data_IF_539931841202
#
_entry.id   IF_539931841202
#
_cell.length_a   1.000
_cell.length_b   1.000
_cell.length_c   1.000
_cell.angle_alpha   90.00
_cell.angle_beta   90.00
_cell.angle_gamma   90.00
#
_symmetry.space_group_name_H-M   'P 1'
#
loop_
_entity.id
_entity.type
_entity.pdbx_description
1 polymer ?
#
# COMPACT_ATOMS: atom_id res chain seq x y z
N UNK A 1 43.47 -8.58 -44.92
CA UNK A 1 41.93 -8.51 -44.46
C UNK A 1 41.70 -6.91 -43.74
N UNK A 2 40.66 -6.95 -44.59
CA UNK A 2 40.05 -5.84 -44.64
C UNK A 2 39.31 -5.45 -43.06
N UNK A 3 39.59 -4.76 -42.44
CA UNK A 3 38.77 -4.81 -40.95
C UNK A 3 37.57 -3.81 -41.26
N UNK A 4 36.61 -4.09 -41.32
CA UNK A 4 35.07 -3.56 -41.03
C UNK A 4 34.51 -2.81 -39.89
N UNK A 5 35.38 -1.70 -39.96
CA UNK A 5 34.97 -1.11 -38.56
C UNK A 5 33.48 -0.51 -37.99
N UNK A 6 32.54 -0.93 -37.47
CA UNK A 6 31.25 -1.30 -36.82
C UNK A 6 31.34 0.13 -36.95
N UNK A 7 30.31 0.30 -38.00
CA UNK A 7 29.24 1.96 -38.18
C UNK A 7 28.66 2.23 -37.23
N UNK A 8 28.12 1.08 -37.11
CA UNK A 8 26.45 1.20 -35.34
C UNK A 8 27.29 0.82 -34.54
N UNK A 9 26.50 1.22 -33.00
CA UNK A 9 26.25 0.79 -32.11
C UNK A 9 24.83 0.31 -31.75
N UNK A 10 25.23 -0.62 -30.67
CA UNK A 10 23.49 -0.92 -30.56
C UNK A 10 22.70 -0.03 -29.15
N UNK A 11 21.57 -0.27 -29.47
CA UNK A 11 20.56 1.20 -29.14
C UNK A 11 20.64 0.50 -27.40
N UNK A 12 20.63 1.38 -26.26
CA UNK A 12 20.27 0.77 -24.71
C UNK A 12 18.94 0.44 -24.63
N UNK A 13 18.24 1.01 -25.22
CA UNK A 13 16.64 0.17 -25.00
C UNK A 13 15.99 -0.94 -25.38
N UNK A 14 16.29 -0.86 -27.32
CA UNK A 14 15.93 -2.11 -27.81
C UNK A 14 16.96 -3.01 -28.48
N UNK A 15 17.91 -2.50 -28.14
CA UNK A 15 19.32 -3.50 -28.74
C UNK A 15 19.55 -3.39 -30.16
N UNK A 16 18.82 -2.92 -30.78
CA UNK A 16 19.15 -2.86 -32.33
C UNK A 16 20.42 -1.87 -32.53
N UNK A 17 21.03 -2.55 -33.76
CA UNK A 17 22.58 -1.81 -34.21
C UNK A 17 21.69 -0.81 -34.82
N UNK A 18 21.14 0.42 -34.46
CA UNK A 18 20.39 1.32 -35.37
C UNK A 18 20.81 2.82 -34.86
N UNK A 19 22.54 3.21 -33.84
CA UNK A 19 22.85 4.02 -33.85
C UNK A 19 24.37 4.54 -34.36
N UNK A 20 24.69 5.69 -34.78
CA UNK A 20 25.65 5.54 -35.25
C UNK A 20 27.10 5.39 -34.13
N UNK A 21 28.18 5.42 -34.29
CA UNK A 21 29.38 5.02 -33.77
C UNK A 21 29.69 6.51 -33.06
N UNK A 22 29.18 7.46 -33.93
CA UNK A 22 30.15 9.02 -33.55
C UNK A 22 28.48 9.79 -32.91
N UNK A 23 27.31 8.86 -32.89
CA UNK A 23 26.20 9.91 -31.99
C UNK A 23 26.18 10.02 -30.39
N UNK A 24 26.40 10.93 -30.02
CA UNK A 24 26.94 11.22 -28.53
C UNK A 24 25.57 10.55 -27.99
N UNK A 25 24.46 10.07 -28.56
CA UNK A 25 23.28 9.77 -27.93
C UNK A 25 23.41 8.13 -27.51
N UNK A 26 22.76 7.35 -26.76
CA UNK A 26 22.78 6.10 -26.44
C UNK A 26 21.64 5.15 -27.12
N UNK A 27 20.49 6.58 -27.14
CA UNK A 27 19.73 5.19 -27.97
C UNK A 27 19.14 5.74 -29.30
N UNK A 28 18.61 4.79 -30.62
CA UNK A 28 18.19 5.19 -31.73
C UNK A 28 17.15 6.28 -31.68
N UNK A 29 16.72 6.47 -33.09
CA UNK A 29 15.78 7.76 -32.98
C UNK A 29 14.33 7.17 -32.94
N UNK A 30 13.78 5.79 -33.04
CA UNK A 30 12.45 5.39 -32.97
C UNK A 30 12.43 5.65 -31.62
N UNK A 31 13.29 5.00 -30.38
CA UNK A 31 13.43 5.00 -29.18
C UNK A 31 13.12 6.34 -28.60
N UNK A 32 14.02 7.43 -29.48
CA UNK A 32 13.91 8.94 -28.36
C UNK A 32 12.64 9.24 -28.94
N UNK A 33 12.12 9.06 -30.16
CA UNK A 33 10.70 9.18 -30.59
C UNK A 33 9.40 8.69 -29.76
N UNK A 34 9.87 7.33 -29.17
CA UNK A 34 8.70 6.92 -28.71
C UNK A 34 8.69 6.90 -27.47
N UNK A 35 10.15 7.70 -26.13
CA UNK A 35 10.30 8.59 -25.19
C UNK A 35 9.93 9.98 -25.04
N UNK A 36 9.50 11.02 -26.38
CA UNK A 36 9.25 12.01 -26.47
C UNK A 36 7.69 12.05 -26.49
N UNK A 37 7.07 11.26 -27.46
CA UNK A 37 5.77 10.02 -27.31
C UNK A 37 5.02 10.26 -25.86
N UNK A 38 5.68 9.31 -24.98
CA UNK A 38 5.23 9.35 -23.56
C UNK A 38 5.34 10.35 -22.56
N UNK A 39 6.45 11.59 -22.73
CA UNK A 39 6.48 12.36 -22.41
C UNK A 39 5.58 13.82 -22.24
N UNK A 40 5.35 13.81 -24.21
CA UNK A 40 3.89 14.11 -24.19
C UNK A 40 2.23 13.81 -23.78
N UNK A 41 2.25 12.74 -23.47
CA UNK A 41 0.98 12.25 -23.42
C UNK A 41 0.70 12.62 -21.67
N UNK A 42 2.23 12.13 -21.00
CA UNK A 42 1.80 12.32 -19.67
C UNK A 42 1.62 13.76 -18.89
N UNK A 43 2.70 15.10 -20.24
CA UNK A 43 2.30 16.29 -19.58
C UNK A 43 0.69 16.32 -19.89
N UNK A 44 0.21 16.39 -20.99
CA UNK A 44 -1.51 16.17 -21.77
C UNK A 44 -2.18 16.02 -20.76
N UNK A 45 -1.88 14.40 -19.88
CA UNK A 45 -2.72 14.20 -19.13
C UNK A 45 -2.89 14.88 -17.56
N UNK A 46 -1.58 15.10 -17.33
CA UNK A 46 -1.36 16.05 -15.75
C UNK A 46 -1.91 17.68 -15.92
N UNK A 47 -2.07 17.94 -17.48
CA UNK A 47 -3.02 19.56 -17.90
C UNK A 47 -4.11 19.45 -17.67
N UNK A 48 -4.79 18.13 -17.98
CA UNK A 48 -6.25 17.75 -17.70
C UNK A 48 -6.53 17.68 -16.97
N UNK A 49 -5.66 17.22 -15.66
CA UNK A 49 -6.58 16.89 -14.43
C UNK A 49 -6.37 17.71 -13.97
N UNK A 50 -5.11 18.84 -14.34
CA UNK A 50 -5.21 19.95 -13.72
C UNK A 50 -6.62 21.39 -14.16
N UNK A 51 -6.87 21.28 -15.36
CA UNK A 51 -8.11 21.41 -15.94
C UNK A 51 -9.33 21.17 -15.04
N UNK A 52 -9.73 19.73 -14.80
CA UNK A 52 -10.63 19.19 -13.96
C UNK A 52 -10.60 20.12 -12.56
N UNK A 53 -9.33 20.06 -12.46
CA UNK A 53 -9.78 20.44 -10.37
C UNK A 53 -10.18 21.88 -10.52
N UNK A 54 -9.75 23.21 -11.82
CA UNK A 54 -10.51 24.53 -11.55
C UNK A 54 -11.75 24.81 -11.77
N UNK A 55 -12.24 23.35 -12.49
CA UNK A 55 -13.92 23.45 -12.60
C UNK A 55 -14.71 23.29 -11.90
N UNK A 56 -14.05 22.32 -10.47
CA UNK A 56 -14.65 22.84 -9.58
C UNK A 56 -15.02 23.64 -8.89
N UNK A 57 -14.12 24.80 -9.12
CA UNK A 57 -14.24 25.83 -7.91
C UNK A 57 -15.22 27.01 -8.51
N UNK A 58 -16.31 26.69 -9.03
CA UNK A 58 -17.46 27.61 -9.42
C UNK A 58 -18.94 27.69 -8.59
N UNK A 59 -18.87 26.52 -7.51
CA UNK A 59 -19.68 26.32 -6.80
C UNK A 59 -19.92 26.84 -5.73
N UNK A 60 -19.37 28.69 -5.56
CA UNK A 60 -19.15 29.56 -3.99
C UNK A 60 -19.24 30.62 -4.65
N UNK A 61 -20.20 31.51 -5.00
CA UNK A 61 -20.63 32.79 -5.11
C UNK A 61 -22.12 32.70 -4.04
N UNK A 62 -22.24 32.71 -3.16
CA UNK A 62 -23.48 33.32 -1.85
C UNK A 62 -23.44 33.12 -0.78
N UNK A 63 -22.40 33.23 -0.48
CA UNK A 63 -22.49 33.80 1.00
C UNK A 63 -21.59 34.91 1.63
N UNK A 64 -22.12 36.20 2.01
CA UNK A 64 -21.92 37.49 2.14
C UNK A 64 -21.59 36.93 3.27
N UNK A 65 -20.22 37.13 4.23
CA UNK A 65 -19.54 37.46 5.70
C UNK A 65 -19.38 38.55 5.61
N UNK A 66 -19.53 39.04 7.16
CA UNK A 66 -19.38 40.34 7.67
C UNK A 66 -17.64 40.55 7.93
N UNK A 67 -17.16 41.25 8.42
CA UNK A 67 -15.97 41.47 8.63
C UNK A 67 -15.49 41.17 10.58
N UNK A 68 -14.32 40.88 10.13
CA UNK A 68 -14.00 40.27 11.43
C UNK A 68 -13.62 41.41 12.46
N UNK A 69 -14.45 41.02 13.79
CA UNK A 69 -14.24 41.75 15.12
C UNK A 69 -13.24 41.32 16.35
N UNK A 70 -12.25 41.99 16.29
CA UNK A 70 -10.90 41.19 17.41
C UNK A 70 -11.61 41.37 18.84
N UNK A 71 -12.25 40.14 19.60
CA UNK A 71 -12.65 40.23 20.52
C UNK A 71 -11.38 39.28 21.16
N UNK A 72 -10.47 40.04 21.77
CA UNK A 72 -9.81 39.04 23.32
C UNK A 72 -10.36 38.52 24.00
N UNK A 73 -10.31 36.89 24.23
CA UNK A 73 -11.07 36.13 25.53
C UNK A 73 -9.69 35.23 26.10
N UNK A 74 -10.17 36.12 27.50
CA UNK A 74 -9.32 35.47 28.69
C UNK A 74 -9.90 33.99 28.97
N UNK A 75 -8.22 33.08 28.60
CA UNK A 75 -8.29 31.30 29.66
C UNK A 75 -8.34 31.48 30.77
N UNK A 76 -9.80 30.94 31.11
CA UNK A 76 -10.24 30.62 32.38
C UNK A 76 -9.44 29.37 32.54
N UNK A 77 -8.90 28.94 33.37
CA UNK A 77 -8.19 27.20 33.62
C UNK A 77 -9.72 26.47 34.27
N UNK A 78 -10.20 25.77 34.06
CA UNK A 78 -10.80 24.94 34.28
C UNK A 78 -10.03 22.89 34.52
N UNK A 79 -9.89 23.01 35.71
CA UNK A 79 -9.88 21.50 36.39
C UNK A 79 -10.81 20.57 36.09
N UNK A 80 -9.94 19.86 35.27
CA UNK A 80 -10.80 18.26 35.13
C UNK A 80 -10.23 17.30 36.32
N UNK A 81 -11.62 17.00 36.94
CA UNK A 81 -11.36 15.84 37.65
C UNK A 81 -11.42 14.22 37.26
N UNK A 82 -10.91 13.79 37.96
CA UNK A 82 -11.05 11.58 37.42
C UNK A 82 -12.28 11.19 37.26
N UNK A 83 -13.14 11.25 36.24
CA UNK A 83 -14.41 10.66 36.28
C UNK A 83 -14.12 9.02 36.26
N UNK A 84 -14.36 8.27 37.18
CA UNK A 84 -14.11 6.54 37.81
C UNK A 84 -15.17 5.96 36.20
N UNK A 85 -14.82 5.13 35.73
CA UNK A 85 -16.03 4.50 34.62
C UNK A 85 -16.16 3.12 35.22
N UNK A 86 -16.99 2.91 35.43
CA UNK A 86 -17.52 1.38 35.91
C UNK A 86 -17.30 0.06 35.23
N UNK A 87 -16.89 -0.60 35.58
CA UNK A 87 -16.66 -1.87 34.85
C UNK A 87 -17.61 -2.74 34.82
N UNK A 88 -18.38 -2.57 33.44
CA UNK A 88 -19.15 -3.70 33.07
C UNK A 88 -18.64 -5.09 32.49
N UNK A 89 -18.91 -6.28 33.05
CA UNK A 89 -18.11 -7.56 32.37
C UNK A 89 -19.30 -7.96 32.05
N UNK A 90 -19.14 -8.09 30.25
CA UNK A 90 -19.91 -8.54 29.56
C UNK A 90 -19.19 -10.31 29.04
N UNK A 91 -20.21 -10.98 28.63
CA UNK A 91 -20.18 -12.43 28.50
C UNK A 91 -19.01 -13.02 27.36
N UNK A 92 -18.65 -13.69 27.88
CA UNK A 92 -17.68 -14.57 26.41
C UNK A 92 -18.19 -14.72 25.37
N UNK A 93 -18.17 -14.05 24.34
CA UNK A 93 -18.43 -14.53 23.21
C UNK A 93 -17.68 -14.49 22.25
N UNK A 94 -17.10 -15.49 21.53
CA UNK A 94 -15.82 -15.67 20.57
C UNK A 94 -15.21 -14.17 19.90
N UNK A 95 -13.90 -14.16 20.66
CA UNK A 95 -13.62 -12.38 20.55
C UNK A 95 -13.28 -12.78 18.67
N UNK A 96 -14.13 -12.02 18.05
CA UNK A 96 -14.27 -11.62 17.20
C UNK A 96 -13.54 -10.20 16.94
N UNK A 97 -11.89 -10.25 16.17
CA UNK A 97 -10.95 -9.53 16.51
C UNK A 97 -11.65 -8.03 15.89
N UNK A 98 -11.55 -6.90 16.39
CA UNK A 98 -12.84 -5.90 15.81
C UNK A 98 -11.43 -5.52 14.95
N UNK A 99 -12.06 -5.57 13.67
CA UNK A 99 -11.19 -5.09 12.18
C UNK A 99 -10.80 -3.53 12.04
N UNK A 100 -9.94 -2.95 12.36
CA UNK A 100 -9.87 -1.49 12.29
C UNK A 100 -10.01 -0.76 11.10
N UNK A 101 -11.28 -0.19 10.60
CA UNK A 101 -11.46 0.42 9.37
C UNK A 101 -10.78 1.65 9.17
N UNK A 102 -10.22 2.01 8.21
CA UNK A 102 -9.25 2.83 7.63
C UNK A 102 -9.96 3.95 6.17
N UNK A 103 -9.87 5.16 6.76
CA UNK A 103 -10.47 6.13 5.39
C UNK A 103 -9.63 5.97 4.10
N UNK A 104 -8.41 5.68 4.59
CA UNK A 104 -7.25 5.84 3.38
C UNK A 104 -6.46 4.83 3.18
N UNK A 105 -5.87 4.44 1.93
CA UNK A 105 -4.99 3.19 1.95
C UNK A 105 -3.64 3.37 2.37
N UNK A 106 -3.45 4.72 2.56
CA UNK A 106 -2.20 5.37 3.25
C UNK A 106 -2.24 4.75 4.86
N UNK A 107 -3.24 5.65 5.49
CA UNK A 107 -3.08 4.86 6.67
C UNK A 107 -3.41 3.25 7.44
N UNK A 108 -3.96 2.98 6.01
CA UNK A 108 -3.98 1.21 6.81
C UNK A 108 -2.32 0.96 6.51
N UNK A 109 -1.44 1.33 6.06
CA UNK A 109 -0.23 0.58 5.84
C UNK A 109 0.69 1.25 6.46
N UNK A 110 0.21 2.86 6.81
CA UNK A 110 1.38 3.05 8.23
C UNK A 110 1.50 2.42 9.44
N UNK A 111 -0.45 1.93 9.62
CA UNK A 111 -0.93 1.42 10.66
C UNK A 111 -0.03 0.08 10.82
N UNK A 112 -0.48 -0.81 9.60
CA UNK A 112 0.69 -2.10 9.81
C UNK A 112 1.85 -2.06 9.98
N UNK A 113 2.51 -0.75 9.31
CA UNK A 113 3.85 -0.80 9.43
C UNK A 113 4.37 -0.61 10.65
N UNK A 114 3.58 0.63 11.20
CA UNK A 114 3.92 0.75 12.92
C UNK A 114 3.51 -0.73 13.61
N UNK A 115 2.59 -1.35 13.49
CA UNK A 115 2.31 -3.04 14.39
C UNK A 115 3.47 -3.78 14.30
N UNK A 116 4.00 -3.98 12.68
CA UNK A 116 5.05 -4.79 12.75
C UNK A 116 6.54 -4.15 13.35
N UNK A 117 6.30 -2.48 13.36
CA UNK A 117 7.63 -2.43 14.33
C UNK A 117 7.83 -2.84 15.68
N UNK A 118 6.46 -2.68 16.34
CA UNK A 118 6.67 -2.21 17.60
C UNK A 118 6.34 -3.73 18.35
N UNK A 119 5.73 -4.43 17.67
CA UNK A 119 5.59 -6.44 18.13
C UNK A 119 6.52 -6.82 17.38
N UNK A 120 7.26 -7.90 18.66
CA UNK A 120 7.49 -9.18 17.25
C UNK A 120 6.86 -10.31 17.24
N UNK A 121 5.29 -10.28 17.89
CA UNK A 121 4.23 -11.07 17.71
C UNK A 121 2.93 -9.85 17.60
N UNK A 122 2.60 -9.80 16.48
CA UNK A 122 1.96 -9.00 15.71
C UNK A 122 0.96 -9.59 15.41
N UNK A 123 -0.43 -8.98 16.00
CA UNK A 123 -1.72 -9.62 15.37
C UNK A 123 -2.16 -7.98 15.01
N UNK A 124 -2.64 -7.85 13.77
CA UNK A 124 -3.33 -7.05 13.05
C UNK A 124 -4.32 -7.43 12.36
N UNK A 125 -5.49 -6.40 12.25
CA UNK A 125 -6.44 -6.65 11.43
C UNK A 125 -6.87 -5.43 10.82
N UNK A 126 -6.98 -4.92 9.96
CA UNK A 126 -7.55 -3.67 9.66
C UNK A 126 -8.20 -3.58 7.68
N UNK A 127 -9.40 -2.75 7.65
CA UNK A 127 -10.08 -2.83 6.45
C UNK A 127 -10.13 -1.46 5.63
N UNK A 128 -10.01 -1.34 4.35
CA UNK A 128 -10.42 0.42 3.78
C UNK A 128 -11.17 -0.39 2.11
N UNK A 129 -11.49 0.35 2.28
CA UNK A 129 -12.99 0.72 1.18
C UNK A 129 -12.22 1.29 0.03
N UNK A 130 -12.28 1.12 -1.06
CA UNK A 130 -12.39 1.77 -2.33
C UNK A 130 -13.46 1.70 -3.29
N UNK A 131 -13.63 2.43 -4.24
CA UNK A 131 -14.24 2.47 -5.43
C UNK A 131 -14.40 1.42 -6.17
N UNK A 132 -15.33 1.07 -6.98
CA UNK A 132 -14.84 -0.66 -7.39
C UNK A 132 -14.48 0.16 -8.82
N UNK A 133 -13.57 -0.77 -9.65
CA UNK A 133 -13.17 -0.53 -11.38
C UNK A 133 -13.06 -1.39 -12.00
N UNK A 134 -13.77 -1.48 -13.02
CA UNK A 134 -14.07 -2.28 -14.33
C UNK A 134 -12.67 -2.99 -14.63
N UNK A 135 -11.77 -2.71 -14.96
CA UNK A 135 -10.46 -2.61 -15.03
C UNK A 135 -9.49 -3.59 -14.37
N UNK A 136 -10.02 -3.49 -12.95
CA UNK A 136 -9.18 -4.32 -12.17
C UNK A 136 -10.06 -5.46 -11.27
N UNK A 137 -10.04 -6.62 -11.44
CA UNK A 137 -10.46 -7.47 -10.48
C UNK A 137 -9.64 -7.87 -9.29
N UNK A 138 -10.80 -8.48 -8.81
CA UNK A 138 -10.30 -8.59 -7.11
C UNK A 138 -8.66 -9.44 -7.23
N UNK A 139 -8.44 -10.52 -7.79
CA UNK A 139 -7.42 -11.05 -8.16
C UNK A 139 -6.15 -10.14 -8.33
N UNK A 140 -6.40 -9.27 -9.18
CA UNK A 140 -5.17 -7.78 -9.88
C UNK A 140 -5.36 -7.53 -8.32
N UNK A 141 -6.37 -6.72 -7.75
CA UNK A 141 -6.13 -6.00 -6.42
C UNK A 141 -5.53 -6.31 -5.72
N UNK A 142 -5.93 -7.85 -5.06
CA UNK A 142 -4.92 -8.68 -4.11
C UNK A 142 -3.80 -8.76 -4.52
N UNK A 143 -3.32 -9.35 -5.53
CA UNK A 143 -1.70 -8.62 -5.78
C UNK A 143 -0.99 -7.72 -5.88
N UNK A 144 -1.92 -6.23 -6.28
CA UNK A 144 -1.24 -5.02 -5.97
C UNK A 144 -1.20 -5.03 -4.63
N UNK A 145 -1.87 -5.05 -3.41
CA UNK A 145 -1.71 -5.07 -2.31
C UNK A 145 -0.51 -5.95 -1.56
N UNK A 146 -0.74 -7.02 -2.06
CA UNK A 146 0.41 -7.81 -2.24
C UNK A 146 2.34 -7.25 -1.73
N UNK A 147 1.89 -6.05 -3.55
CA UNK A 147 3.13 -6.02 -3.81
C UNK A 147 3.39 -4.78 -3.09
N UNK A 148 2.52 -3.56 -2.30
CA UNK A 148 2.36 -2.74 -1.76
C UNK A 148 2.83 -3.07 -0.24
N UNK A 149 2.36 -4.11 0.21
CA UNK A 149 3.12 -5.00 1.77
C UNK A 149 4.25 -4.89 1.64
N UNK A 150 4.82 -5.68 0.31
CA UNK A 150 6.54 -6.05 0.68
C UNK A 150 6.94 -4.36 0.36
N UNK A 151 6.67 -3.63 -0.40
CA UNK A 151 7.12 -2.52 -1.01
C UNK A 151 7.05 -0.88 0.12
N UNK A 152 6.25 -0.69 0.40
CA UNK A 152 5.94 -0.16 1.66
C UNK A 152 6.04 -0.40 2.84
N UNK A 153 5.02 -1.13 2.98
CA UNK A 153 5.35 -1.40 4.35
C UNK A 153 6.68 -2.57 4.75
N UNK A 154 7.28 -3.09 4.11
CA UNK A 154 8.35 -3.97 4.35
C UNK A 154 8.19 -4.94 5.11
N UNK A 155 6.90 -5.62 4.93
CA UNK A 155 6.42 -6.88 5.64
C UNK A 155 7.08 -8.35 5.16
N UNK A 156 7.92 -8.89 5.46
CA UNK A 156 8.67 -10.06 4.78
C UNK A 156 7.83 -11.56 4.89
N UNK A 157 7.25 -11.52 3.59
CA UNK A 157 6.46 -12.90 3.74
C UNK A 157 6.97 -13.63 2.15
N UNK A 158 6.81 -15.13 2.37
CA UNK A 158 6.65 -15.82 1.20
C UNK A 158 5.79 -15.34 0.08
N UNK A 159 6.15 -14.81 -0.62
CA UNK A 159 4.80 -13.97 -1.85
C UNK A 159 4.97 -14.59 -2.94
N UNK A 160 5.81 -15.82 -3.15
CA UNK A 160 6.21 -16.51 -4.47
C UNK A 160 5.11 -17.37 -4.55
N UNK A 161 4.53 -18.33 -3.44
CA UNK A 161 3.45 -19.22 -3.11
C UNK A 161 2.37 -18.78 -2.31
N UNK A 162 1.38 -18.26 -2.48
CA UNK A 162 0.18 -18.76 -1.61
C UNK A 162 -0.28 -19.55 -0.93
N UNK A 163 -0.07 -19.38 0.44
CA UNK A 163 -0.39 -21.41 1.00
C UNK A 163 -1.93 -21.65 0.78
N UNK A 164 -2.48 -20.62 1.01
CA UNK A 164 -4.79 -20.68 0.57
C UNK A 164 -4.52 -19.80 -0.29
N UNK A 165 -5.25 -19.90 -1.26
CA UNK A 165 -5.88 -19.03 -2.35
C UNK A 165 -7.61 -19.44 -2.56
N UNK A 166 -8.34 -18.66 -2.17
CA UNK A 166 -9.49 -19.02 -2.43
C UNK A 166 -10.07 -17.80 -2.80
N UNK A 167 -11.34 -18.26 -3.86
CA UNK A 167 -12.04 -17.09 -4.84
C UNK A 167 -13.20 -17.76 -4.89
N UNK A 168 -14.01 -16.74 -4.71
CA UNK A 168 -15.28 -17.11 -4.77
C UNK A 168 -15.81 -15.47 -5.93
N UNK A 169 -16.98 -15.65 -6.17
CA UNK A 169 -17.56 -14.33 -7.25
C UNK A 169 -17.22 -13.13 -6.68
N UNK A 170 -17.82 -12.96 -5.46
CA UNK A 170 -17.84 -11.68 -4.74
C UNK A 170 -16.61 -11.64 -3.72
N UNK A 171 -15.91 -12.59 -3.53
CA UNK A 171 -14.72 -12.19 -2.67
C UNK A 171 -13.06 -13.02 -3.38
N UNK A 172 -11.81 -12.82 -2.86
CA UNK A 172 -10.67 -13.11 -3.15
C UNK A 172 -9.74 -13.10 -1.70
N UNK A 173 -9.50 -13.84 -1.48
CA UNK A 173 -8.68 -14.49 -0.05
C UNK A 173 -7.30 -15.11 -0.17
N UNK A 174 -6.44 -14.66 -0.20
CA UNK A 174 -5.09 -14.53 -0.20
C UNK A 174 -4.06 -14.83 0.72
N UNK A 175 -3.60 -15.80 1.46
CA UNK A 175 -2.70 -15.83 2.56
C UNK A 175 -1.33 -16.64 2.41
N UNK A 176 -0.41 -15.64 2.51
CA UNK A 176 1.09 -16.11 2.87
C UNK A 176 1.82 -16.52 4.04
N UNK A 177 2.87 -16.97 4.19
CA UNK A 177 3.11 -17.57 5.17
C UNK A 177 4.62 -16.06 5.72
N UNK A 178 4.71 -15.93 6.80
CA UNK A 178 5.50 -15.24 7.43
C UNK A 178 6.99 -15.32 7.29
N UNK A 179 8.40 -15.06 6.20
CA UNK A 179 9.40 -14.92 6.08
C UNK A 179 9.92 -14.42 7.33
N UNK A 180 9.56 -13.86 8.61
CA UNK A 180 10.03 -13.38 9.84
C UNK A 180 10.94 -14.04 9.97
N UNK A 181 12.41 -14.08 10.05
CA UNK A 181 13.51 -14.43 10.70
C UNK A 181 13.46 -13.61 11.90
N UNK A 182 12.51 -14.42 13.30
CA UNK A 182 12.62 -14.23 14.29
C UNK A 182 13.96 -14.53 14.32
N UNK A 183 14.63 -13.45 14.59
CA UNK A 183 16.15 -13.14 14.64
C UNK A 183 16.21 -13.31 16.33
N UNK A 184 16.68 -14.56 17.07
CA UNK A 184 16.86 -15.17 18.02
C UNK A 184 16.91 -13.72 19.06
N UNK A 185 16.27 -13.52 20.08
CA UNK A 185 16.37 -12.57 20.99
C UNK A 185 18.34 -12.84 21.48
N UNK A 186 18.58 -11.68 20.99
CA UNK A 186 20.30 -11.26 21.46
C UNK A 186 20.36 -11.59 23.15
N UNK A 187 20.19 -13.09 23.37
CA UNK A 187 20.50 -13.76 24.71
C UNK A 187 22.07 -13.75 24.16
N UNK A 188 22.75 -12.82 24.80
CA UNK A 188 24.02 -12.98 25.26
C UNK A 188 24.50 -14.17 26.42
N UNK A 189 24.74 -15.06 25.33
CA UNK A 189 25.61 -16.49 26.18
C UNK A 189 25.46 -17.26 25.25
N UNK A 190 27.11 -17.28 25.43
CA UNK A 190 28.00 -17.61 25.11
C UNK A 190 27.86 -19.63 25.84
N UNK A 191 27.27 -20.26 25.46
CA UNK A 191 28.06 -21.83 25.58
C UNK A 191 28.04 -22.76 24.48
N UNK A 192 29.31 -22.89 24.08
CA UNK A 192 29.05 -24.34 23.31
C UNK A 192 28.39 -25.53 23.13
N UNK A 193 27.07 -25.68 22.56
CA UNK A 193 26.81 -27.45 22.30
C UNK A 193 25.62 -27.03 20.63
N UNK A 194 26.73 -28.19 19.74
CA UNK A 194 26.26 -28.91 18.58
C UNK A 194 24.71 -28.54 18.05
N UNK A 195 25.26 -28.22 16.77
CA UNK A 195 24.58 -28.31 15.36
C UNK A 195 23.51 -29.01 14.94
N UNK A 196 21.75 -28.89 15.96
CA UNK A 196 20.94 -28.83 15.31
C UNK A 196 19.76 -27.51 14.86
N UNK A 197 19.93 -27.44 13.92
CA UNK A 197 19.27 -26.23 13.20
C UNK A 197 17.77 -27.01 13.00
N UNK A 198 17.05 -26.44 14.30
CA UNK A 198 15.72 -26.37 14.20
C UNK A 198 15.50 -25.28 13.37
N UNK A 199 15.16 -24.91 12.16
CA UNK A 199 14.77 -23.62 11.46
C UNK A 199 13.43 -23.36 11.97
N UNK A 200 13.04 -22.94 13.18
CA UNK A 200 11.95 -22.32 13.78
C UNK A 200 11.46 -20.87 12.84
N UNK A 201 10.47 -21.82 11.79
CA UNK A 201 9.30 -20.86 11.09
C UNK A 201 8.15 -20.23 12.07
N UNK A 202 8.94 -18.84 11.77
CA UNK A 202 8.16 -17.86 12.72
C UNK A 202 6.40 -18.11 12.81
N UNK A 203 5.59 -19.11 12.02
CA UNK A 203 4.06 -19.77 12.29
C UNK A 203 3.33 -18.54 11.86
N UNK A 204 3.79 -17.56 11.44
CA UNK A 204 3.44 -16.09 11.30
C UNK A 204 2.07 -16.57 10.11
N UNK A 205 1.33 -15.74 9.69
CA UNK A 205 0.43 -15.26 8.53
C UNK A 205 0.08 -14.00 8.01
N UNK A 206 0.01 -13.94 7.10
CA UNK A 206 -0.35 -12.63 5.89
C UNK A 206 -1.60 -12.94 5.06
N UNK A 207 -3.02 -12.60 5.58
CA UNK A 207 -3.96 -12.79 4.87
C UNK A 207 -4.65 -11.23 4.15
N UNK A 208 -4.70 -11.63 2.73
CA UNK A 208 -5.45 -10.19 1.85
C UNK A 208 -6.59 -10.81 1.52
N UNK A 209 -7.46 -9.82 2.03
CA UNK A 209 -9.13 -10.35 1.42
C UNK A 209 -9.45 -9.13 0.74
N UNK A 210 -10.01 -9.34 -0.58
CA UNK A 210 -10.62 -7.95 -1.36
C UNK A 210 -12.23 -8.49 -1.61
N UNK A 211 -13.17 -7.91 -1.18
CA UNK A 211 -14.69 -8.15 -1.56
C UNK A 211 -15.19 -6.92 -2.02
N UNK A 212 -16.69 -7.39 -2.72
CA UNK A 212 -17.28 -6.18 -2.71
C UNK A 212 -18.09 -5.68 -1.82
N UNK A 213 -17.76 -4.30 -1.78
CA UNK A 213 -18.59 -3.73 -0.82
C UNK A 213 -19.63 -2.58 -1.49
N UNK A 214 -20.64 -2.43 -0.66
CA UNK A 214 -22.17 -1.86 -0.77
C UNK A 214 -21.90 -0.63 -0.18
N UNK A 215 -20.81 -0.23 0.98
CA UNK A 215 -21.32 0.51 2.28
C UNK A 215 -21.27 1.84 1.58
N UNK A 216 -20.97 2.22 -0.09
CA UNK A 216 -21.04 3.42 -0.17
C UNK A 216 -22.43 4.15 -0.06
N UNK A 217 -22.92 5.19 0.12
CA UNK A 217 -24.24 6.21 0.30
C UNK A 217 -24.93 6.56 -0.67
N UNK A 218 -24.17 6.60 -1.96
CA UNK A 218 -24.82 6.72 -3.01
C UNK A 218 -25.00 5.31 -3.91
N UNK A 219 -24.69 4.21 -3.37
CA UNK A 219 -24.77 3.12 -4.29
C UNK A 219 -23.96 2.72 -5.00
N UNK A 220 -22.74 3.02 -4.85
CA UNK A 220 -21.65 3.18 -6.01
C UNK A 220 -20.71 1.79 -5.58
N UNK A 221 -20.98 0.99 -6.28
CA UNK A 221 -20.01 -0.55 -6.27
C UNK A 221 -18.73 0.15 -5.41
N UNK A 222 -18.06 -0.81 -4.69
CA UNK A 222 -17.00 -0.36 -3.93
C UNK A 222 -16.41 -2.04 -3.72
N UNK A 223 -15.06 -2.08 -3.54
CA UNK A 223 -13.93 -3.31 -2.94
C UNK A 223 -13.63 -2.84 -1.29
N UNK A 224 -14.22 -3.65 -1.03
CA UNK A 224 -13.25 -3.53 0.57
C UNK A 224 -12.24 -4.75 0.54
N UNK A 225 -11.01 -3.93 1.12
CA UNK A 225 -9.48 -4.47 0.83
C UNK A 225 -9.08 -4.58 2.62
N UNK A 226 -9.09 -6.23 3.44
CA UNK A 226 -8.81 -6.28 4.35
C UNK A 226 -7.29 -7.10 4.26
N UNK A 227 -6.83 -6.59 5.55
CA UNK A 227 -5.19 -6.99 5.60
C UNK A 227 -5.48 -7.54 6.87
N UNK A 228 -4.91 -8.81 7.24
CA UNK A 228 -4.85 -9.27 8.59
C UNK A 228 -3.47 -9.80 8.80
N UNK A 229 -2.67 -10.04 9.59
CA UNK A 229 -1.46 -10.06 10.34
C UNK A 229 -1.44 -10.88 10.98
N UNK A 230 -0.91 -12.11 11.64
CA UNK A 230 -0.85 -12.98 13.09
C UNK A 230 0.32 -13.61 13.40
N UNK A 231 0.71 -12.97 14.01
CA UNK A 231 2.64 -13.23 13.93
C UNK A 231 2.75 -13.78 15.67
#
# INVERSE_FOLDING_TARGET
MENDDPTYKACSQCKRLDVPYHDARKSCERCRAKARKRSHDKKRTLTAQLASLNSTSSIQTQLKMPPPQTAKRKIEETRNTPRKVSKQSVPATANKAVSLQYQKAGSLYEAIKTATLSNSRCNFSGCHSIVYCDTIDHTKRAKMVTRDLLKIVKVSFKYDKPYKYNVTDTQVRVKYSCNCALSPPKTLSSTKSTNLQLETECGGTVAITVRDDGSHPLGIPGQQIVVEIAH
#
